data_IF_310729643974
#
_entry.id   IF_310729643974
#
_cell.length_a   1.000
_cell.length_b   1.000
_cell.length_c   1.000
_cell.angle_alpha   90.00
_cell.angle_beta   90.00
_cell.angle_gamma   90.00
#
_symmetry.space_group_name_H-M   'P 1'
#
loop_
_entity.id
_entity.type
_entity.pdbx_description
1 polymer ?
#
# COMPACT_ATOMS: atom_id res chain seq x y z
N UNK A 1 -32.28 -10.37 -13.43
CA UNK A 1 -30.97 -9.30 -13.80
C UNK A 1 -31.94 -8.04 -13.42
N UNK A 2 -30.49 -7.18 -13.13
CA UNK A 2 -30.64 -5.47 -13.19
C UNK A 2 -29.66 -4.95 -14.04
N UNK A 3 -31.05 -4.50 -15.03
CA UNK A 3 -30.19 -3.38 -16.27
C UNK A 3 -29.89 -2.41 -16.14
N UNK A 4 -28.77 -1.57 -15.79
CA UNK A 4 -28.40 0.07 -15.44
C UNK A 4 -28.15 0.73 -16.60
N UNK A 5 -28.52 2.01 -16.97
CA UNK A 5 -28.15 2.87 -17.86
C UNK A 5 -27.02 3.02 -18.37
N UNK A 6 -26.29 3.17 -17.09
CA UNK A 6 -24.91 3.68 -16.94
C UNK A 6 -23.50 2.04 -17.02
N UNK A 7 -24.37 1.56 -16.57
CA UNK A 7 -23.11 0.22 -16.19
C UNK A 7 -23.69 -1.24 -16.93
N UNK A 8 -24.59 -0.78 -17.55
CA UNK A 8 -25.58 -2.14 -18.24
C UNK A 8 -26.17 -3.32 -17.35
N UNK A 9 -25.64 -4.41 -17.90
CA UNK A 9 -26.41 -5.89 -16.31
C UNK A 9 -25.79 -5.95 -15.75
N UNK A 10 -26.12 -5.87 -14.21
CA UNK A 10 -25.58 -5.99 -13.34
C UNK A 10 -26.30 -7.43 -12.60
N UNK A 11 -24.72 -8.14 -13.03
CA UNK A 11 -24.84 -9.99 -11.93
C UNK A 11 -25.38 -9.90 -10.51
N UNK A 12 -26.52 -10.25 -10.42
CA UNK A 12 -26.91 -10.80 -9.06
C UNK A 12 -26.61 -11.39 -8.58
N UNK A 13 -25.98 -11.64 -7.60
CA UNK A 13 -25.74 -13.09 -6.60
C UNK A 13 -26.06 -13.04 -5.23
N UNK A 14 -26.93 -13.83 -4.79
CA UNK A 14 -27.54 -13.80 -3.86
C UNK A 14 -26.83 -14.53 -2.63
N UNK A 15 -26.50 -13.95 -1.29
CA UNK A 15 -25.57 -14.81 -0.75
C UNK A 15 -26.15 -14.94 0.80
N UNK A 16 -26.61 -16.20 1.66
CA UNK A 16 -27.47 -16.08 2.75
C UNK A 16 -26.51 -15.27 3.94
N UNK A 17 -25.32 -15.76 3.85
CA UNK A 17 -24.41 -14.89 5.00
C UNK A 17 -24.18 -12.96 4.79
N UNK A 18 -24.60 -12.31 3.75
CA UNK A 18 -24.21 -10.87 3.62
C UNK A 18 -25.31 -10.12 4.03
N UNK A 19 -25.13 -9.45 5.11
CA UNK A 19 -26.03 -8.60 5.41
C UNK A 19 -26.35 -7.14 4.81
N UNK A 20 -25.04 -7.23 4.10
CA UNK A 20 -25.30 -5.64 3.09
C UNK A 20 -25.29 -6.30 1.73
N UNK A 21 -25.99 -5.32 0.72
CA UNK A 21 -25.58 -5.23 -0.96
C UNK A 21 -24.52 -4.76 -0.98
N UNK A 22 -23.56 -5.21 -1.63
CA UNK A 22 -22.10 -4.87 -1.73
C UNK A 22 -22.16 -4.95 -3.44
N UNK A 23 -21.09 -4.10 -4.19
CA UNK A 23 -20.77 -4.01 -5.62
C UNK A 23 -19.35 -4.56 -5.81
N UNK A 24 -18.79 -5.55 -6.66
CA UNK A 24 -17.74 -5.60 -6.66
C UNK A 24 -17.88 -5.71 -8.80
N UNK A 25 -16.49 -5.93 -9.50
CA UNK A 25 -16.44 -5.73 -10.55
C UNK A 25 -15.57 -7.50 -10.50
N UNK A 26 -16.10 -8.01 -11.65
CA UNK A 26 -15.43 -9.33 -12.09
C UNK A 26 -14.76 -9.36 -12.93
N UNK A 27 -14.30 -10.76 -13.24
CA UNK A 27 -12.83 -10.58 -13.62
C UNK A 27 -13.11 -10.19 -15.63
N UNK A 28 -14.13 -10.52 -15.70
CA UNK A 28 -14.81 -9.94 -17.01
C UNK A 28 -15.16 -8.59 -17.23
N UNK A 29 -14.53 -7.99 -16.34
CA UNK A 29 -15.53 -6.24 -16.36
C UNK A 29 -16.71 -6.22 -15.90
N UNK A 30 -17.62 -7.19 -15.87
CA UNK A 30 -19.22 -6.79 -15.24
C UNK A 30 -19.36 -6.75 -13.98
N UNK A 31 -19.65 -5.36 -13.78
CA UNK A 31 -21.00 -5.22 -12.37
C UNK A 31 -21.18 -6.75 -11.94
N UNK A 32 -20.89 -6.55 -10.49
CA UNK A 32 -22.05 -7.92 -9.96
C UNK A 32 -22.37 -7.28 -8.12
N UNK A 33 -23.54 -7.74 -8.28
CA UNK A 33 -24.14 -6.93 -6.83
C UNK A 33 -23.84 -8.22 -6.11
N UNK A 34 -23.51 -8.51 -4.67
CA UNK A 34 -23.58 -9.58 -3.86
C UNK A 34 -24.76 -8.76 -3.15
N UNK A 35 -26.33 -9.82 -2.45
CA UNK A 35 -27.02 -9.42 -1.88
C UNK A 35 -27.86 -10.26 -0.97
N UNK A 36 -28.32 -9.91 0.18
CA UNK A 36 -28.90 -10.75 0.98
C UNK A 36 -30.18 -11.31 0.32
N UNK A 37 -30.04 -12.73 0.54
CA UNK A 37 -31.15 -13.44 0.33
C UNK A 37 -33.00 -12.55 0.13
N UNK A 38 -32.86 -12.02 1.34
CA UNK A 38 -34.30 -11.09 1.35
C UNK A 38 -34.58 -9.95 0.93
N UNK A 39 -32.98 -9.34 -0.05
CA UNK A 39 -32.67 -7.65 -1.16
C UNK A 39 -33.84 -7.73 -2.00
N UNK A 40 -34.87 -6.73 -2.01
CA UNK A 40 -35.12 -6.25 -3.16
C UNK A 40 -34.27 -6.08 -4.27
N UNK A 41 -35.12 -6.03 -5.70
CA UNK A 41 -34.50 -5.28 -6.81
C UNK A 41 -34.03 -3.81 -6.48
N UNK A 42 -35.50 -3.24 -5.97
CA UNK A 42 -35.23 -1.78 -5.46
C UNK A 42 -34.15 -1.54 -4.82
N UNK A 43 -34.12 -2.34 -3.37
CA UNK A 43 -32.69 -1.98 -2.41
C UNK A 43 -31.31 -1.73 -3.17
N UNK A 44 -31.42 -3.03 -4.37
CA UNK A 44 -30.21 -3.10 -5.23
C UNK A 44 -29.65 -1.83 -5.72
N UNK A 45 -31.06 -1.01 -6.45
CA UNK A 45 -31.15 -0.27 -7.65
C UNK A 45 -30.53 1.17 -6.31
N UNK A 46 -31.52 1.24 -5.05
CA UNK A 46 -30.70 2.29 -4.55
C UNK A 46 -29.61 2.55 -4.11
N UNK A 47 -29.10 1.24 -3.97
CA UNK A 47 -27.45 1.42 -3.15
C UNK A 47 -26.71 1.52 -4.31
N UNK A 48 -27.14 0.86 -5.42
CA UNK A 48 -26.35 1.26 -6.71
C UNK A 48 -26.16 2.84 -7.28
N UNK A 49 -27.48 3.85 -6.66
CA UNK A 49 -27.11 5.17 -7.30
C UNK A 49 -26.50 5.90 -6.07
N UNK A 50 -26.89 5.17 -5.03
CA UNK A 50 -25.76 5.90 -3.81
C UNK A 50 -24.29 5.32 -3.98
N UNK A 51 -23.92 4.41 -4.44
CA UNK A 51 -22.33 3.79 -4.81
C UNK A 51 -21.85 4.51 -6.45
N UNK A 52 -22.73 4.98 -7.36
CA UNK A 52 -22.52 4.75 -8.12
C UNK A 52 -20.84 5.96 -8.84
N UNK A 53 -20.90 6.79 -8.33
CA UNK A 53 -19.46 7.45 -8.34
C UNK A 53 -18.13 6.38 -7.61
N UNK A 54 -18.63 5.76 -6.42
CA UNK A 54 -17.69 5.30 -6.11
C UNK A 54 -17.60 3.78 -7.10
N UNK A 55 -18.28 3.26 -7.85
CA UNK A 55 -18.39 2.44 -9.05
C UNK A 55 -17.97 2.57 -10.28
N UNK A 56 -17.80 3.93 -10.65
CA UNK A 56 -17.15 4.83 -11.73
C UNK A 56 -15.76 4.44 -11.84
N UNK A 57 -15.46 5.05 -10.58
CA UNK A 57 -14.39 5.15 -10.27
C UNK A 57 -13.37 3.76 -10.46
N UNK A 58 -13.91 2.91 -9.47
CA UNK A 58 -13.21 1.20 -9.74
C UNK A 58 -13.52 0.55 -11.55
N UNK A 59 -14.79 1.24 -11.63
CA UNK A 59 -14.44 0.72 -13.14
C UNK A 59 -13.23 1.22 -14.08
N UNK A 60 -13.34 2.63 -13.84
CA UNK A 60 -11.75 2.95 -14.55
C UNK A 60 -10.97 2.73 -13.97
N UNK A 61 -10.40 2.72 -13.05
CA UNK A 61 -9.28 1.72 -12.31
C UNK A 61 -8.88 0.54 -13.28
N UNK A 62 -10.00 -0.33 -13.33
CA UNK A 62 -10.38 -1.71 -14.17
C UNK A 62 -10.24 -1.64 -15.09
N UNK A 63 -10.44 -0.66 -16.33
CA UNK A 63 -9.98 -0.34 -17.40
C UNK A 63 -8.55 -0.50 -18.35
N UNK A 64 -8.77 -1.96 -18.98
CA UNK A 64 -7.33 -2.16 -19.50
C UNK A 64 -6.07 -1.29 -19.64
N UNK A 65 -6.40 -0.17 -20.32
CA UNK A 65 -5.27 0.89 -20.77
C UNK A 65 -4.89 1.50 -19.29
N UNK A 66 -5.77 1.79 -18.65
CA UNK A 66 -5.44 2.19 -17.17
C UNK A 66 -4.30 1.63 -16.15
N UNK A 67 -5.00 -0.05 -16.91
CA UNK A 67 -4.22 -1.03 -15.65
C UNK A 67 -2.67 -1.14 -16.57
N UNK A 68 -2.42 -1.11 -18.04
CA UNK A 68 -1.16 -1.52 -18.61
C UNK A 68 -0.50 0.15 -17.78
N UNK A 69 -0.75 1.12 -18.23
CA UNK A 69 -0.01 2.68 -17.47
C UNK A 69 0.11 2.15 -16.24
N UNK A 70 -0.77 1.55 -15.27
CA UNK A 70 -0.08 1.17 -13.91
C UNK A 70 1.12 0.18 -14.11
N UNK A 71 1.18 -0.96 -14.70
CA UNK A 71 1.91 -1.95 -15.04
C UNK A 71 3.04 -1.50 -15.19
N UNK A 72 3.49 -0.53 -16.69
CA UNK A 72 4.58 0.01 -16.80
C UNK A 72 5.14 0.88 -15.86
N UNK A 73 4.24 2.25 -15.14
CA UNK A 73 4.80 2.94 -13.92
C UNK A 73 5.23 2.12 -12.74
N UNK A 74 4.55 0.74 -12.32
CA UNK A 74 5.52 0.11 -11.69
C UNK A 74 6.92 -0.79 -12.19
N UNK A 75 6.64 -0.94 -13.10
CA UNK A 75 7.77 -1.60 -14.03
C UNK A 75 9.30 -0.75 -13.67
N UNK A 76 8.94 0.62 -14.06
CA UNK A 76 9.27 1.59 -14.08
C UNK A 76 10.23 1.77 -12.48
N UNK A 77 9.59 2.18 -11.55
CA UNK A 77 9.76 2.83 -10.48
C UNK A 77 10.43 1.44 -10.07
N UNK A 78 9.95 -0.19 -10.27
CA UNK A 78 10.94 -1.10 -9.63
C UNK A 78 12.23 -0.98 -10.29
N UNK A 79 12.44 -0.82 -11.14
CA UNK A 79 13.99 -0.71 -11.74
C UNK A 79 14.61 0.35 -11.04
N UNK A 80 14.14 1.25 -10.92
CA UNK A 80 14.90 3.18 -10.25
C UNK A 80 15.09 2.58 -8.72
N UNK A 81 14.23 1.65 -8.02
CA UNK A 81 13.87 1.61 -6.70
C UNK A 81 15.44 0.54 -6.77
N UNK A 82 15.52 -0.32 -7.36
CA UNK A 82 16.24 -1.22 -7.59
C UNK A 82 17.92 -0.77 -7.38
N UNK A 83 17.98 -0.39 -8.40
CA UNK A 83 19.24 0.82 -8.36
C UNK A 83 19.31 1.65 -7.26
N UNK A 84 18.38 2.51 -6.91
CA UNK A 84 18.46 3.62 -5.84
C UNK A 84 18.24 3.19 -4.27
N UNK A 85 17.39 2.40 -3.84
CA UNK A 85 17.06 2.19 -2.62
C UNK A 85 18.07 1.37 -1.53
N UNK A 86 18.24 0.31 -2.48
CA UNK A 86 19.50 -0.72 -1.54
C UNK A 86 20.46 0.10 -1.33
N UNK A 87 21.18 0.51 -2.48
CA UNK A 87 22.59 1.31 -1.66
C UNK A 87 22.11 2.61 -0.86
N UNK A 88 21.28 3.56 -0.97
CA UNK A 88 21.30 4.48 -0.32
C UNK A 88 20.59 4.08 1.54
N UNK A 89 20.23 2.56 1.59
CA UNK A 89 20.25 1.85 2.89
C UNK A 89 21.25 1.66 3.27
N UNK A 90 22.39 0.60 2.58
CA UNK A 90 23.26 0.39 2.98
C UNK A 90 24.45 1.98 3.50
N UNK A 91 24.39 2.56 2.55
CA UNK A 91 24.95 4.16 3.04
C UNK A 91 25.13 4.55 4.24
N UNK A 92 23.18 4.67 4.96
CA UNK A 92 22.61 4.88 6.11
C UNK A 92 23.11 3.92 7.31
N UNK A 93 22.92 2.83 6.46
CA UNK A 93 23.30 1.54 7.88
C UNK A 93 24.69 1.60 7.78
N UNK A 94 25.39 1.67 7.04
CA UNK A 94 27.18 1.74 7.24
C UNK A 94 27.39 2.89 8.37
N UNK A 95 26.81 4.34 7.75
CA UNK A 95 26.63 5.80 8.49
C UNK A 95 26.78 5.66 9.95
N UNK A 96 25.79 5.04 10.23
CA UNK A 96 25.35 5.11 11.53
C UNK A 96 24.95 3.71 12.28
N UNK A 97 26.06 2.50 11.74
CA UNK A 97 26.27 1.48 12.24
C UNK A 97 25.35 0.22 12.78
N UNK A 98 24.14 0.24 12.13
CA UNK A 98 22.79 -0.45 11.69
C UNK A 98 23.61 -1.88 11.00
N UNK A 99 23.20 -2.70 11.72
CA UNK A 99 23.32 -4.23 11.15
C UNK A 99 22.07 -4.44 10.67
N UNK A 100 21.71 -5.05 9.37
CA UNK A 100 20.67 -5.80 8.73
C UNK A 100 20.77 -6.90 7.83
N UNK A 101 20.11 -7.80 7.63
CA UNK A 101 20.38 -8.89 7.24
C UNK A 101 19.82 -9.26 5.41
N UNK A 102 18.43 -8.51 5.24
CA UNK A 102 18.35 -8.69 4.59
C UNK A 102 17.14 -7.06 3.78
N UNK A 103 16.79 -6.95 2.37
CA UNK A 103 16.35 -5.88 2.13
C UNK A 103 15.62 -6.27 0.64
N UNK A 104 14.00 -5.85 1.24
CA UNK A 104 13.03 -6.22 0.09
C UNK A 104 12.63 -4.63 -0.72
N UNK A 105 12.18 -5.16 -1.67
CA UNK A 105 11.31 -4.19 -2.24
C UNK A 105 9.83 -4.23 -2.46
N UNK A 106 8.94 -3.53 -1.98
CA UNK A 106 7.35 -3.64 -2.13
C UNK A 106 6.81 -2.77 -3.13
N UNK A 107 5.75 -3.02 -3.08
CA UNK A 107 4.60 -2.22 -3.83
C UNK A 107 3.53 -2.20 -2.78
N UNK A 108 3.22 -2.20 -1.74
CA UNK A 108 2.28 -2.36 -0.40
C UNK A 108 1.70 -0.58 -0.80
N UNK A 109 0.16 -0.81 -0.57
CA UNK A 109 -0.39 0.27 -0.70
C UNK A 109 -0.68 1.08 0.83
N UNK A 110 -0.09 0.85 1.65
CA UNK A 110 -0.92 1.00 3.19
C UNK A 110 0.18 1.52 3.89
N UNK A 111 2.03 1.33 3.37
CA UNK A 111 3.06 1.38 3.64
C UNK A 111 4.11 2.19 3.60
N UNK A 112 4.98 3.06 3.42
CA UNK A 112 6.44 2.98 3.05
C UNK A 112 7.66 2.12 3.32
N UNK A 113 7.37 1.69 4.31
CA UNK A 113 8.55 1.00 4.83
C UNK A 113 8.12 -0.20 6.07
N UNK A 114 8.90 -1.02 6.22
CA UNK A 114 9.23 -2.07 7.28
C UNK A 114 10.27 -2.83 7.93
N UNK A 115 10.20 -2.84 9.12
CA UNK A 115 11.35 -3.39 9.97
C UNK A 115 10.73 -4.62 10.54
N UNK A 116 11.51 -5.97 10.17
CA UNK A 116 10.85 -6.89 10.67
C UNK A 116 11.71 -7.97 11.85
N UNK A 117 11.83 -8.29 12.36
CA UNK A 117 12.87 -8.97 13.32
C UNK A 117 12.16 -10.50 13.31
N UNK A 118 12.47 -11.44 12.35
CA UNK A 118 12.27 -13.01 12.97
C UNK A 118 13.24 -14.05 13.30
N UNK A 119 12.67 -14.87 13.85
CA UNK A 119 13.16 -16.23 14.09
C UNK A 119 12.49 -17.29 13.97
N UNK A 120 13.60 -18.03 13.52
CA UNK A 120 12.68 -19.22 13.00
C UNK A 120 12.60 -20.50 13.48
N UNK A 121 13.38 -20.54 14.93
CA UNK A 121 13.48 -21.54 15.94
C UNK A 121 13.95 -20.42 17.59
N UNK A 122 13.67 -21.38 18.69
CA UNK A 122 14.41 -20.70 19.38
C UNK A 122 16.03 -20.36 19.76
N UNK A 123 16.50 -21.28 19.18
CA UNK A 123 18.01 -21.36 18.78
C UNK A 123 18.42 -20.54 17.78
N UNK A 124 17.48 -20.08 17.24
CA UNK A 124 17.85 -19.63 15.79
C UNK A 124 18.27 -17.82 15.93
N UNK A 125 19.25 -17.55 14.60
CA UNK A 125 19.63 -15.74 15.19
C UNK A 125 18.35 -15.44 14.35
N UNK A 126 18.17 -14.29 15.45
CA UNK A 126 17.20 -13.09 14.66
C UNK A 126 17.31 -12.50 13.43
N UNK A 127 16.54 -12.99 12.26
CA UNK A 127 16.61 -12.08 11.18
C UNK A 127 16.03 -11.05 11.01
N UNK A 128 17.00 -9.41 10.47
CA UNK A 128 16.51 -8.65 10.56
C UNK A 128 16.37 -7.94 9.18
N UNK A 129 14.95 -8.16 8.68
CA UNK A 129 14.52 -7.61 7.03
C UNK A 129 13.83 -6.29 7.05
N UNK A 130 14.60 -5.23 6.54
CA UNK A 130 14.08 -4.07 5.85
C UNK A 130 13.56 -3.90 4.42
N UNK A 131 12.02 -3.91 4.85
CA UNK A 131 10.77 -3.32 2.92
C UNK A 131 11.05 -1.93 3.14
N UNK A 132 11.41 -1.95 1.65
CA UNK A 132 10.92 -0.37 1.50
C UNK A 132 10.03 -0.72 -0.12
N UNK A 133 9.01 0.55 0.30
CA UNK A 133 8.23 0.70 -1.16
C UNK A 133 8.60 1.55 -2.20
N UNK A 134 8.47 0.73 -3.59
CA UNK A 134 9.04 1.28 -4.42
C UNK A 134 8.32 2.78 -4.92
N UNK A 135 7.07 3.02 -4.23
CA UNK A 135 6.53 4.31 -4.12
C UNK A 135 7.29 5.59 -3.89
N UNK A 136 8.20 4.86 -3.22
CA UNK A 136 9.46 6.16 -2.86
C UNK A 136 10.33 6.71 -3.41
N UNK A 137 10.09 6.35 -4.75
CA UNK A 137 10.85 6.63 -6.21
C UNK A 137 10.19 7.95 -6.59
N UNK A 138 8.61 8.21 -6.37
CA UNK A 138 7.99 9.08 -6.83
C UNK A 138 7.87 10.60 -5.41
N UNK A 139 8.44 10.58 -4.52
CA UNK A 139 8.86 11.70 -3.15
C UNK A 139 10.03 11.98 -3.19
N UNK A 140 10.31 13.51 -3.05
CA UNK A 140 11.67 14.31 -2.67
C UNK A 140 12.89 12.89 -1.98
N UNK A 141 13.88 13.68 -1.79
CA UNK A 141 15.27 12.73 -1.81
C UNK A 141 15.22 12.43 0.07
N UNK A 142 14.53 14.25 0.71
CA UNK A 142 14.76 14.25 2.07
C UNK A 142 13.69 13.41 2.66
N UNK A 143 12.27 12.99 2.21
CA UNK A 143 11.14 12.32 2.68
C UNK A 143 11.65 10.45 2.52
N UNK A 144 12.52 10.32 1.33
CA UNK A 144 13.10 9.11 0.86
C UNK A 144 13.80 8.42 2.43
N UNK A 145 14.79 9.54 1.83
CA UNK A 145 16.03 9.35 3.52
C UNK A 145 14.80 9.23 4.66
N UNK A 146 14.30 10.00 4.84
CA UNK A 146 13.67 10.21 5.95
C UNK A 146 12.81 8.36 6.75
N UNK A 147 12.15 8.24 5.14
CA UNK A 147 11.55 6.60 5.66
C UNK A 147 12.89 5.39 6.03
N UNK A 148 14.44 5.67 5.06
CA UNK A 148 15.01 4.79 5.24
C UNK A 148 15.79 4.99 6.65
N UNK A 149 15.98 6.11 7.46
CA UNK A 149 16.42 6.26 8.67
C UNK A 149 15.28 5.51 9.51
N UNK A 150 14.10 5.80 9.44
CA UNK A 150 12.94 5.53 10.51
C UNK A 150 12.69 3.93 10.76
N UNK A 151 12.96 3.17 9.21
CA UNK A 151 13.62 1.77 9.22
C UNK A 151 14.43 1.22 9.56
N UNK A 152 15.41 2.21 9.55
CA UNK A 152 16.58 1.56 10.44
C UNK A 152 16.65 1.54 11.96
N UNK A 153 15.88 2.84 12.30
CA UNK A 153 16.06 3.10 13.89
C UNK A 153 14.72 1.91 14.55
N UNK A 154 13.96 1.02 13.94
CA UNK A 154 13.38 -0.01 14.72
C UNK A 154 14.20 -1.20 14.57
N UNK A 155 15.31 -1.11 14.37
CA UNK A 155 16.34 -2.30 14.58
C UNK A 155 16.66 -1.72 15.97
N UNK A 156 16.49 -0.82 16.33
CA UNK A 156 16.79 -0.94 17.62
C UNK A 156 15.62 -0.55 18.81
N UNK A 157 14.63 -0.01 18.00
CA UNK A 157 13.30 0.11 18.68
C UNK A 157 12.37 0.02 17.98
N UNK A 158 11.45 -1.61 18.48
CA UNK A 158 10.94 -1.84 17.67
C UNK A 158 9.22 -0.68 17.89
N UNK A 159 9.18 -0.28 18.54
CA UNK A 159 8.01 0.67 18.84
C UNK A 159 8.71 2.16 18.57
N UNK A 160 7.59 2.93 18.75
CA UNK A 160 7.82 4.15 18.45
C UNK A 160 7.96 5.18 19.41
N UNK A 161 8.76 4.71 20.62
CA UNK A 161 9.02 5.51 22.02
C UNK A 161 9.36 6.94 21.86
N UNK A 162 9.95 7.16 23.16
CA UNK A 162 10.60 8.50 22.78
C UNK A 162 12.15 7.99 22.59
N UNK A 163 12.95 7.36 22.83
CA UNK A 163 13.92 6.63 22.76
C UNK A 163 14.46 6.74 20.85
N UNK A 164 13.13 5.74 20.54
CA UNK A 164 13.11 5.91 18.78
C UNK A 164 12.60 6.93 18.30
N UNK A 165 12.06 8.31 18.65
CA UNK A 165 12.28 9.12 18.43
C UNK A 165 13.07 10.10 18.27
N UNK A 166 14.07 10.31 20.02
CA UNK A 166 15.09 11.09 19.64
C UNK A 166 16.49 10.26 18.91
N UNK A 167 16.20 9.01 18.42
CA UNK A 167 17.07 8.13 17.37
C UNK A 167 17.12 9.17 15.70
N UNK A 168 15.81 9.02 15.33
CA UNK A 168 15.56 9.79 14.27
C UNK A 168 15.79 10.74 14.52
N UNK A 169 16.09 11.98 15.48
CA UNK A 169 15.91 13.05 15.47
C UNK A 169 17.25 13.58 15.05
N UNK A 170 18.33 12.40 15.71
CA UNK A 170 19.50 12.66 15.89
C UNK A 170 20.36 12.23 14.27
N UNK A 171 19.69 11.20 13.91
CA UNK A 171 19.85 11.34 12.14
C UNK A 171 19.27 12.25 11.27
N UNK A 172 17.94 12.43 11.66
CA UNK A 172 17.57 13.35 10.96
C UNK A 172 16.69 14.70 11.27
N UNK A 173 17.89 15.93 11.97
CA UNK A 173 16.80 17.04 12.68
C UNK A 173 15.55 17.70 12.13
N UNK A 174 15.30 16.90 10.68
CA UNK A 174 13.89 17.86 10.57
C UNK A 174 12.54 16.64 9.87
N UNK A 175 13.21 15.70 10.56
CA UNK A 175 12.79 14.40 10.51
C UNK A 175 10.51 14.82 10.79
N UNK A 176 10.19 15.86 11.10
CA UNK A 176 8.79 16.31 11.65
C UNK A 176 8.37 16.83 10.86
N UNK A 177 8.78 17.41 9.56
CA UNK A 177 8.41 18.17 8.28
C UNK A 177 8.42 17.19 7.12
N UNK A 178 9.68 16.12 7.25
CA UNK A 178 9.82 14.93 6.31
C UNK A 178 8.42 14.37 6.44
N UNK A 179 8.34 13.88 7.46
CA UNK A 179 6.63 13.07 7.99
C UNK A 179 5.49 13.95 7.60
N UNK A 180 5.51 15.07 7.78
CA UNK A 180 4.42 16.17 7.68
C UNK A 180 4.10 15.72 5.64
N UNK A 181 5.31 16.24 5.70
CA UNK A 181 5.05 16.45 3.46
C UNK A 181 4.78 14.66 3.21
N UNK A 182 5.38 13.75 3.85
CA UNK A 182 5.52 12.25 3.11
C UNK A 182 3.81 12.01 3.64
N UNK A 183 2.73 12.49 4.47
CA UNK A 183 1.14 12.27 5.11
C UNK A 183 0.66 12.77 3.91
N UNK A 184 1.38 13.75 3.12
CA UNK A 184 0.54 14.38 1.57
C UNK A 184 0.61 13.21 0.34
N UNK A 185 1.22 12.12 0.75
CA UNK A 185 1.40 11.82 -0.88
C UNK A 185 0.81 9.90 0.22
N UNK A 186 0.98 8.89 -0.78
CA UNK A 186 0.25 7.22 -0.46
C UNK A 186 1.40 6.85 -1.38
N UNK A 187 1.69 5.55 -0.44
CA UNK A 187 2.35 4.57 -0.86
C UNK A 187 1.88 4.05 -2.19
N UNK A 188 0.95 3.82 -2.67
CA UNK A 188 0.25 3.05 -3.63
C UNK A 188 1.23 3.38 -5.20
N UNK A 189 1.08 2.49 -6.57
CA UNK A 189 2.04 2.98 -7.38
C UNK A 189 0.55 2.49 -8.46
#
# INVERSE_FOLDING_TARGET
MLNDPEFGEVIIKKNARSRTVSFSISTSGRLQATVPSFASERTVKNTLDKLRNQIRDKLKVKDPSTQRARDAKKKLLMKQAKEYLPYRLEYFAKRYGYHYDKVVLSHASSRWGSCTHRKTSILAPTTITISLNIGLMQVPEAQRDYVILHELAHINHPDHSKEFWAEVESHDPNYRAHRELLNTHTPGV
#
